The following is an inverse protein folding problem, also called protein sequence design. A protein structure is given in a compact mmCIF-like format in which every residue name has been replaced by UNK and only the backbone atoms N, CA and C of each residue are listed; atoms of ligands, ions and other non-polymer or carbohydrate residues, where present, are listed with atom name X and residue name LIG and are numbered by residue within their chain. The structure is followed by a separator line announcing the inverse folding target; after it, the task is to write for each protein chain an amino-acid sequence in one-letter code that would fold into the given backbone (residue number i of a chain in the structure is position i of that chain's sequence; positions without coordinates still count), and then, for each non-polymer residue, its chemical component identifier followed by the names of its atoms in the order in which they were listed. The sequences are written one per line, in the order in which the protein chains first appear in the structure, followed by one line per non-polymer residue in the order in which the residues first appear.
data_IF_610054062148
#
_entry.id   IF_610054062148
#
_cell.length_a   1.000
_cell.length_b   1.000
_cell.length_c   1.000
_cell.angle_alpha   90.00
_cell.angle_beta   90.00
_cell.angle_gamma   90.00
#
_symmetry.space_group_name_H-M   'P 1'
#
loop_
_entity.id
_entity.type
_entity.pdbx_description
1 polymer ?
#
# COMPACT_ATOMS: atom_id res chain seq x y z
N UNK A 1 21.49 6.81 2.84
CA UNK A 1 22.14 6.10 4.52
C UNK A 1 20.40 5.99 5.33
N UNK A 2 20.46 6.39 5.92
CA UNK A 2 19.74 6.39 7.42
C UNK A 2 18.06 6.11 6.79
N UNK A 3 17.92 6.79 5.68
CA UNK A 3 16.83 7.03 4.68
C UNK A 3 16.59 5.83 3.98
N UNK A 4 17.65 5.42 3.49
CA UNK A 4 17.57 4.38 2.44
C UNK A 4 16.91 2.55 3.73
N UNK A 5 17.56 2.48 4.63
CA UNK A 5 17.01 1.77 5.54
C UNK A 5 15.66 2.04 5.91
N UNK A 6 15.30 2.91 6.05
CA UNK A 6 14.31 3.40 6.75
C UNK A 6 12.74 2.97 5.43
N UNK A 7 12.70 3.32 4.70
CA UNK A 7 12.05 3.02 3.38
C UNK A 7 12.49 1.06 3.09
N UNK A 8 13.34 0.53 3.49
CA UNK A 8 13.53 -1.06 3.19
C UNK A 8 12.92 -1.61 4.52
N UNK A 9 13.19 -1.17 5.51
CA UNK A 9 12.42 -1.57 6.94
C UNK A 9 10.83 -1.22 6.74
N UNK A 10 10.12 -0.53 6.49
CA UNK A 10 9.18 -0.06 6.46
C UNK A 10 8.50 -1.02 5.17
N UNK A 11 9.09 -1.19 4.44
CA UNK A 11 8.46 -2.12 2.64
C UNK A 11 8.81 -3.23 3.66
N UNK A 12 9.10 -4.05 4.61
CA UNK A 12 9.28 -5.33 5.13
C UNK A 12 8.14 -5.71 5.75
N UNK A 13 7.49 -4.23 6.87
CA UNK A 13 6.47 -4.50 7.58
C UNK A 13 5.17 -4.33 6.63
N UNK A 14 5.31 -3.91 5.32
CA UNK A 14 3.96 -3.40 4.33
C UNK A 14 4.14 -5.05 4.11
N UNK A 15 4.93 -5.46 3.72
CA UNK A 15 4.68 -7.46 2.78
C UNK A 15 4.05 -7.72 3.49
N UNK A 16 4.82 -7.99 5.12
CA UNK A 16 3.93 -8.63 6.24
C UNK A 16 2.56 -8.54 6.45
N UNK A 17 2.09 -7.26 6.25
CA UNK A 17 0.72 -6.84 6.37
C UNK A 17 -0.09 -7.35 5.08
N UNK A 18 0.21 -7.07 3.71
CA UNK A 18 -0.08 -7.58 2.88
C UNK A 18 -0.52 -8.82 2.82
N UNK A 19 0.41 -9.85 3.38
CA UNK A 19 0.23 -10.82 3.25
C UNK A 19 -0.98 -11.37 4.05
N UNK A 20 -0.75 -10.58 5.06
CA UNK A 20 -2.37 -10.90 6.36
C UNK A 20 -3.49 -10.37 5.55
N UNK A 21 -3.81 -9.42 4.44
CA UNK A 21 -4.73 -9.23 4.05
C UNK A 21 -5.21 -10.13 2.32
N UNK A 22 -4.04 -10.92 2.34
CA UNK A 22 -3.91 -11.81 1.25
C UNK A 22 -4.64 -13.24 1.82
N UNK A 23 -4.53 -13.47 3.69
CA UNK A 23 -4.88 -14.44 3.93
C UNK A 23 -6.45 -14.40 4.11
N UNK A 24 -7.12 -14.01 4.41
CA UNK A 24 -8.80 -12.77 4.68
C UNK A 24 -9.24 -13.51 3.33
N UNK A 25 -8.66 -13.54 2.39
CA UNK A 25 -8.92 -14.04 1.20
C UNK A 25 -9.17 -15.41 0.34
N UNK A 26 -8.32 -15.93 1.50
CA UNK A 26 -8.15 -17.45 1.16
C UNK A 26 -9.56 -18.48 1.40
N UNK A 27 -10.51 -17.96 2.31
CA UNK A 27 -11.82 -18.49 2.23
C UNK A 27 -12.84 -17.86 1.43
N UNK A 28 -13.65 -18.96 0.62
CA UNK A 28 -14.38 -18.39 -0.70
C UNK A 28 -15.33 -17.61 -0.32
N UNK A 29 -16.18 -17.16 0.70
CA UNK A 29 -16.65 -15.96 1.47
C UNK A 29 -16.29 -15.91 2.85
N UNK A 30 -16.48 -14.62 2.97
CA UNK A 30 -16.25 -13.99 4.34
C UNK A 30 -17.56 -13.18 5.19
N UNK A 31 -17.49 -13.97 6.15
CA UNK A 31 -18.87 -13.31 7.11
C UNK A 31 -18.75 -12.21 7.72
N UNK A 32 -19.43 -11.49 8.70
CA UNK A 32 -18.94 -9.50 8.90
C UNK A 32 -17.93 -9.46 9.90
N UNK A 33 -17.42 -10.43 10.31
CA UNK A 33 -16.11 -10.12 10.98
C UNK A 33 -14.97 -10.39 10.24
N UNK A 34 -15.10 -11.30 8.99
CA UNK A 34 -14.00 -11.35 8.33
C UNK A 34 -13.89 -10.29 7.83
N UNK A 35 -14.82 -9.69 7.16
CA UNK A 35 -14.86 -8.73 6.35
C UNK A 35 -14.57 -7.02 7.05
N UNK A 36 -15.11 -7.11 8.10
CA UNK A 36 -14.47 -5.79 8.97
C UNK A 36 -12.84 -6.24 9.12
N UNK A 37 -12.34 -7.65 9.29
CA UNK A 37 -10.88 -7.56 9.61
C UNK A 37 -10.17 -7.33 7.90
N UNK A 38 -10.49 -7.91 6.83
CA UNK A 38 -10.35 -7.44 5.46
C UNK A 38 -9.79 -5.94 5.37
N UNK A 39 -11.16 -5.40 5.98
CA UNK A 39 -11.16 -3.58 5.85
C UNK A 39 -9.82 -3.04 6.70
N UNK A 40 -9.72 -3.39 7.68
CA UNK A 40 -8.62 -2.87 8.92
C UNK A 40 -7.40 -3.31 8.21
N UNK A 41 -7.61 -4.41 7.55
CA UNK A 41 -6.03 -5.08 6.58
C UNK A 41 -5.65 -3.90 6.00
N UNK A 42 -6.66 -3.48 5.21
CA UNK A 42 -6.98 -3.18 3.87
C UNK A 42 -6.44 -1.33 4.24
N UNK A 43 -6.94 -0.62 5.45
CA UNK A 43 -6.37 0.77 6.36
C UNK A 43 -4.94 0.17 6.29
N UNK A 44 -3.89 -0.68 6.98
CA UNK A 44 -2.64 -0.76 7.58
C UNK A 44 -1.93 -0.89 6.34
N UNK A 45 -2.55 -1.76 5.21
CA UNK A 45 -1.62 -1.84 3.79
C UNK A 45 -1.30 -0.50 3.45
N UNK A 46 -2.38 0.17 3.10
CA UNK A 46 -2.66 1.42 2.92
C UNK A 46 -1.32 2.52 3.32
N UNK A 47 -1.74 2.52 4.87
CA UNK A 47 -0.52 3.41 5.61
C UNK A 47 0.51 3.19 5.41
N UNK A 48 0.87 2.10 5.28
CA UNK A 48 2.44 1.16 5.30
C UNK A 48 2.68 1.67 3.75
N UNK A 49 2.22 1.46 2.97
CA UNK A 49 2.10 1.70 1.37
C UNK A 49 2.92 3.04 1.03
N UNK A 50 1.83 4.41 1.28
CA UNK A 50 2.27 5.37 0.92
C UNK A 50 3.36 5.95 2.04
N UNK A 51 3.63 5.61 3.33
CA UNK A 51 4.61 5.79 3.69
C UNK A 51 6.01 5.18 3.91
N UNK A 52 6.02 3.98 2.85
CA UNK A 52 6.96 3.50 2.00
C UNK A 52 7.59 4.53 1.29
N UNK A 53 6.61 4.68 0.81
CA UNK A 53 6.88 5.57 -1.11
C UNK A 53 7.48 7.13 -0.22
N UNK A 54 7.25 7.47 0.52
CA UNK A 54 7.53 8.68 1.33
C UNK A 54 9.10 8.95 1.43
N UNK A 55 8.85 7.21 2.63
CA UNK A 55 10.94 7.54 3.03
C UNK A 55 11.12 7.02 1.83
N UNK A 56 11.32 6.04 0.51
CA UNK A 56 11.87 6.18 -0.52
C UNK A 56 11.92 7.69 -1.81
N UNK A 57 10.87 8.46 -1.47
CA UNK A 57 11.30 9.65 -2.15
C UNK A 57 12.25 10.22 -1.54
N UNK A 58 12.14 10.29 -0.26
CA UNK A 58 13.30 11.26 0.61
C UNK A 58 14.54 10.82 0.59
N UNK A 59 14.65 9.94 0.11
CA UNK A 59 16.14 8.79 0.26
C UNK A 59 16.75 9.53 -1.30
N UNK A 60 15.52 9.99 -2.04
CA UNK A 60 16.26 10.40 -3.13
C UNK A 60 15.91 11.49 -3.46
N UNK A 61 16.05 12.76 -2.61
CA UNK A 61 16.17 13.96 -2.17
C UNK A 61 14.75 14.52 -2.10
N UNK A 62 14.05 14.13 -2.33
CA UNK A 62 12.32 14.26 -2.38
C UNK A 62 11.53 14.85 -0.76
N UNK A 63 12.22 15.97 -0.21
CA UNK A 63 11.92 16.16 1.14
C UNK A 63 10.47 17.00 1.13
N UNK A 64 9.98 17.60 0.15
CA UNK A 64 8.67 18.59 0.09
C UNK A 64 7.25 17.57 0.56
N UNK A 65 7.43 16.34 0.22
CA UNK A 65 5.95 15.56 0.22
C UNK A 65 5.71 15.56 1.91
N UNK A 66 4.15 15.85 2.04
CA UNK A 66 3.67 16.22 3.16
C UNK A 66 2.48 14.92 3.81
N UNK A 67 2.06 14.98 2.58
CA UNK A 67 0.98 13.65 3.33
C UNK A 67 0.67 12.44 2.03
N UNK A 68 -0.02 11.52 2.10
CA UNK A 68 -0.73 10.83 1.25
C UNK A 68 -1.02 10.84 -0.12
N UNK A 69 -1.82 11.98 -0.09
CA UNK A 69 -2.21 12.64 -2.05
C UNK A 69 -0.82 12.74 -2.32
N UNK A 70 -0.11 13.86 -1.63
CA UNK A 70 0.93 14.43 -2.55
C UNK A 70 2.18 12.97 -2.98
N UNK A 71 1.99 12.36 -1.77
CA UNK A 71 2.99 11.26 -2.20
C UNK A 71 2.62 10.35 -3.28
N UNK A 72 1.61 9.76 -3.17
CA UNK A 72 0.94 9.20 -4.30
C UNK A 72 0.81 9.96 -5.95
N UNK A 73 1.07 11.14 -5.59
CA UNK A 73 0.83 11.62 -6.72
C UNK A 73 2.08 11.67 -7.80
N UNK A 74 3.21 12.20 -6.63
CA UNK A 74 4.76 12.30 -7.11
C UNK A 74 5.03 10.79 -7.52
N UNK A 75 4.44 9.27 -6.68
CA UNK A 75 4.95 8.24 -7.05
C UNK A 75 4.50 7.79 -8.26
N UNK A 76 3.21 8.47 -8.78
CA UNK A 76 2.67 7.89 -10.06
C UNK A 76 3.51 8.46 -11.37
N UNK A 77 3.91 10.02 -10.99
CA UNK A 77 4.45 10.94 -11.60
C UNK A 77 5.80 9.56 -12.28
N UNK A 78 6.57 9.67 -11.18
CA UNK A 78 7.74 8.57 -10.97
C UNK A 78 7.84 6.90 -11.73
N UNK A 79 6.40 6.89 -11.71
CA UNK A 79 6.58 5.55 -12.47
C UNK A 79 6.28 4.63 -11.46
N UNK A 80 6.34 4.05 -10.22
CA UNK A 80 6.13 3.63 -8.87
C UNK A 80 5.52 2.89 -8.74
N UNK A 81 4.05 3.78 -9.24
CA UNK A 81 2.45 3.31 -8.86
C UNK A 81 2.33 3.35 -10.43
N UNK A 82 1.27 2.10 -10.58
CA UNK A 82 0.82 2.88 -12.00
C UNK A 82 -0.81 3.25 -12.37
N UNK A 83 -1.59 2.90 -11.82
CA UNK A 83 -2.81 3.16 -11.15
C UNK A 83 -2.98 4.05 -10.32
N UNK A 84 -2.73 5.36 -11.16
CA UNK A 84 -2.96 6.78 -10.14
C UNK A 84 -4.53 6.64 -9.43
N UNK A 85 -5.36 6.75 -10.57
CA UNK A 85 -6.37 6.85 -10.29
C UNK A 85 -7.27 5.65 -8.98
N UNK A 86 -7.01 4.47 -9.60
CA UNK A 86 -7.03 3.50 -8.09
C UNK A 86 -6.52 3.91 -6.70
N UNK A 87 -5.75 4.60 -6.60
CA UNK A 87 -4.66 5.10 -5.54
C UNK A 87 -5.69 6.03 -5.02
N UNK A 88 -5.41 6.95 -5.41
CA UNK A 88 -6.88 8.68 -5.22
C UNK A 88 -8.22 7.43 -5.16
N UNK A 89 -8.72 6.67 -5.26
CA UNK A 89 -10.19 5.97 -4.80
C UNK A 89 -9.80 5.48 -2.98
N UNK A 90 -8.70 4.82 -2.96
CA UNK A 90 -8.35 4.06 -2.08
C UNK A 90 -7.83 5.17 -1.03
N UNK A 91 -7.92 6.40 -0.95
CA UNK A 91 -7.72 7.75 -0.48
C UNK A 91 -9.31 8.07 0.26
N UNK A 92 -9.78 7.80 -0.85
CA UNK A 92 -11.41 8.23 -0.61
C UNK A 92 -12.50 7.00 0.66
N UNK A 93 -11.66 5.60 0.41
CA UNK A 93 -11.97 4.67 0.81
C UNK A 93 -11.47 4.79 1.97
N UNK A 94 -10.57 5.03 2.26
CA UNK A 94 -9.63 5.13 3.64
C UNK A 94 -10.62 5.66 4.69
N UNK A 95 -10.53 7.06 4.05
CA UNK A 95 -11.53 7.82 4.68
C UNK A 95 -13.19 7.60 5.09
N UNK A 96 -13.59 6.03 4.16
CA UNK A 96 -15.20 5.76 4.57
C UNK A 96 -14.95 4.69 5.73
N UNK A 97 -13.31 4.80 6.24
CA UNK A 97 -13.53 2.90 6.59
C UNK A 97 -14.24 3.10 8.32
N UNK A 98 -13.98 4.33 8.81
CA UNK A 98 -14.77 5.00 10.20
C UNK A 98 -16.78 4.61 9.70
N UNK A 99 -17.15 4.28 8.53
CA UNK A 99 -18.54 4.25 8.33
C UNK A 99 -18.95 2.92 7.96
N UNK A 100 -18.03 1.84 8.43
CA UNK A 100 -18.51 0.79 8.24
C UNK A 100 -19.36 0.07 9.18
N UNK A 101 -19.83 0.44 10.03
CA UNK A 101 -21.16 0.13 10.47
C UNK A 101 -22.26 0.20 9.69
N UNK A 102 -22.52 0.83 8.49
CA UNK A 102 -22.91 0.70 7.35
C UNK A 102 -22.90 -0.51 6.50
N UNK A 103 -23.85 -1.23 6.31
CA UNK A 103 -23.52 -2.49 5.68
C UNK A 103 -23.17 -2.40 3.99
N UNK A 104 -23.76 -1.37 3.31
CA UNK A 104 -23.57 -0.98 1.74
C UNK A 104 -22.43 -0.71 1.97
N UNK A 105 -21.53 0.39 2.67
CA UNK A 105 -20.55 1.23 2.40
C UNK A 105 -19.36 0.00 2.73
N UNK A 106 -19.29 -1.02 4.03
CA UNK A 106 -18.48 -2.04 4.20
C UNK A 106 -18.95 -3.05 3.10
N UNK A 107 -19.32 -3.06 2.31
CA UNK A 107 -19.74 -4.12 1.10
C UNK A 107 -19.10 -3.57 0.11
N UNK A 108 -19.58 -2.16 -0.21
CA UNK A 108 -18.84 -1.44 -1.17
C UNK A 108 -17.40 -1.67 -1.16
N UNK A 109 -16.55 -1.01 -0.02
CA UNK A 109 -15.43 -1.25 0.21
C UNK A 109 -14.76 -2.52 -0.05
N UNK A 110 -15.14 -3.73 0.53
CA UNK A 110 -14.86 -4.81 0.45
C UNK A 110 -14.74 -5.04 -0.94
N UNK A 111 -15.28 -5.45 -2.22
CA UNK A 111 -15.74 -5.29 -3.15
C UNK A 111 -14.59 -4.45 -3.94
N UNK A 112 -14.31 -3.28 -3.38
CA UNK A 112 -13.13 -2.65 -3.93
C UNK A 112 -11.80 -3.20 -3.92
N UNK A 113 -11.38 -3.12 -2.67
CA UNK A 113 -10.38 -4.22 -2.08
C UNK A 113 -10.09 -5.56 -2.83
N UNK A 114 -10.79 -6.42 -3.20
CA UNK A 114 -10.54 -7.44 -3.93
C UNK A 114 -10.09 -7.29 -5.19
N UNK A 115 -11.31 -6.31 -5.86
CA UNK A 115 -10.95 -6.45 -7.76
C UNK A 115 -9.96 -5.04 -8.12
N UNK A 116 -9.88 -4.24 -7.03
CA UNK A 116 -8.88 -3.25 -7.70
C UNK A 116 -7.84 -2.55 -6.69
N UNK A 117 -8.28 -2.63 -5.12
CA UNK A 117 -6.67 -2.71 -4.59
C UNK A 117 -5.93 -3.44 -4.33
N UNK A 118 -6.36 -4.67 -3.97
CA UNK A 118 -5.53 -5.88 -3.96
C UNK A 118 -4.30 -6.36 -4.67
N UNK A 119 -4.68 -6.14 -6.38
CA UNK A 119 -4.14 -5.68 -7.28
C UNK A 119 -3.13 -4.71 -7.42
N UNK A 120 -3.47 -3.98 -7.22
CA UNK A 120 -2.46 -2.60 -6.90
C UNK A 120 -1.29 -2.85 -5.83
N UNK A 121 -1.93 -3.25 -4.65
CA UNK A 121 -0.72 -3.52 -3.87
C UNK A 121 0.29 -4.62 -4.02
N UNK A 122 0.03 -5.30 -4.94
CA UNK A 122 0.77 -6.63 -5.13
C UNK A 122 1.41 -6.36 -6.21
N UNK A 123 1.00 -5.02 -6.93
CA UNK A 123 2.07 -4.70 -7.76
C UNK A 123 2.99 -4.02 -7.32
N UNK A 124 2.34 -3.16 -6.58
CA UNK A 124 3.95 -2.06 -6.14
C UNK A 124 4.46 -3.22 -4.92
N UNK A 125 4.19 -4.12 -4.26
CA UNK A 125 4.91 -5.28 -4.03
C UNK A 125 6.04 -5.37 -4.84
N UNK A 126 5.52 -6.17 -5.97
CA UNK A 126 6.51 -6.58 -6.91
C UNK A 126 7.76 -5.25 -7.57
N UNK A 127 7.29 -3.98 -7.81
CA UNK A 127 7.81 -2.97 -7.99
C UNK A 127 9.05 -2.65 -6.83
N UNK A 128 8.80 -3.08 -5.88
CA UNK A 128 9.29 -2.41 -4.74
C UNK A 128 10.87 -3.66 -4.30
N UNK A 129 10.35 -4.40 -4.49
CA UNK A 129 11.34 -5.76 -4.52
C UNK A 129 12.53 -5.52 -5.29
N UNK A 130 11.80 -5.29 -6.74
CA UNK A 130 13.09 -5.27 -7.76
C UNK A 130 13.84 -4.36 -7.31
N UNK A 131 13.32 -3.15 -6.95
CA UNK A 131 13.93 -2.12 -6.47
C UNK A 131 15.36 -2.37 -5.34
N UNK A 132 14.56 -3.11 -4.45
CA UNK A 132 15.14 -3.89 -3.65
C UNK A 132 16.30 -4.85 -4.23
N UNK A 133 16.11 -4.99 -4.84
CA UNK A 133 17.16 -6.30 -5.26
C UNK A 133 18.07 -5.37 -6.39
N UNK A 134 17.51 -4.68 -6.80
CA UNK A 134 19.08 -3.62 -7.85
C UNK A 134 19.72 -2.42 -6.75
N UNK A 135 19.55 -2.35 -5.78
CA UNK A 135 19.95 -1.77 -4.82
C UNK A 135 21.44 -2.03 -3.89
N UNK A 136 20.69 -3.47 -3.97
CA UNK A 136 21.59 -4.37 -3.29
C UNK A 136 22.83 -4.84 -4.28
N UNK A 137 22.23 -4.99 -5.27
CA UNK A 137 23.36 -5.43 -6.21
C UNK A 137 24.26 -4.27 -6.72
N UNK A 138 23.75 -3.32 -6.92
CA UNK A 138 25.30 -2.14 -7.00
C UNK A 138 25.87 -2.08 -5.55
N UNK A 139 25.12 -2.26 -4.30
CA UNK A 139 26.31 -2.17 -3.18
C UNK A 139 27.20 -3.18 -3.07
N UNK A 140 26.92 -4.36 -3.99
CA UNK A 140 27.38 -5.83 -3.83
C UNK A 140 28.42 -5.02 -5.07
N UNK A 141 28.33 -4.90 -5.82
CA UNK A 141 29.22 -4.02 -7.17
C UNK A 141 30.27 -3.20 -6.54
N UNK A 142 30.04 -2.82 -5.34
CA UNK A 142 31.02 -1.93 -4.67
C UNK A 142 31.86 -2.34 -4.11
#
# INVERSE_FOLDING_TARGET
MAEDVRWQQRFGNYCKVLEQLEHFLEPPALNEREQLGLIKAFEYVFELAWNTLRDLLRSQGNASLLGSRDTLREAFRLGLIDDGEAWMLMIQDRNLTSHTYNRATADAIASQIVSVYLPCYQALRSRLQQRLLQEHEASAGE
#
